data_IF_757981589167
#
_entry.id   IF_757981589167
#
_cell.length_a   1.000
_cell.length_b   1.000
_cell.length_c   1.000
_cell.angle_alpha   90.00
_cell.angle_beta   90.00
_cell.angle_gamma   90.00
#
_symmetry.space_group_name_H-M   'P 1'
#
loop_
_entity.id
_entity.type
_entity.pdbx_description
1 polymer ?
#
# COMPACT_ATOMS: atom_id res chain seq x y z
N UNK A 1 -13.81 -20.22 -17.70
CA UNK A 1 -12.35 -20.44 -17.20
C UNK A 1 -12.43 -21.08 -15.88
N UNK A 2 -11.84 -22.23 -15.50
CA UNK A 2 -12.42 -22.71 -14.28
C UNK A 2 -11.35 -21.88 -12.94
N UNK A 3 -12.32 -20.87 -12.03
CA UNK A 3 -12.12 -20.18 -11.29
C UNK A 3 -10.80 -20.30 -9.69
N UNK A 4 -10.53 -22.19 -9.90
CA UNK A 4 -9.91 -22.63 -8.79
C UNK A 4 -8.42 -22.56 -9.32
N UNK A 5 -8.07 -22.03 -10.51
CA UNK A 5 -6.91 -21.54 -10.73
C UNK A 5 -6.04 -20.43 -11.36
N UNK A 6 -5.51 -19.71 -10.78
CA UNK A 6 -5.23 -18.82 -10.93
C UNK A 6 -4.46 -18.15 -13.01
N UNK A 7 -5.07 -17.64 -13.56
CA UNK A 7 -3.94 -17.67 -14.73
C UNK A 7 -2.70 -16.82 -14.47
N UNK A 8 -2.82 -15.96 -13.96
CA UNK A 8 -1.83 -15.13 -13.23
C UNK A 8 -1.98 -14.22 -12.14
N UNK A 9 -1.05 -13.90 -11.08
CA UNK A 9 -1.33 -13.54 -9.65
C UNK A 9 -1.14 -11.99 -9.99
N UNK A 10 -2.05 -11.14 -9.44
CA UNK A 10 -1.86 -9.75 -9.50
C UNK A 10 -1.33 -9.28 -7.96
N UNK A 11 -0.63 -8.34 -8.34
CA UNK A 11 -0.08 -8.17 -7.31
C UNK A 11 -0.39 -6.29 -7.10
N UNK A 12 -1.04 -5.78 -6.02
CA UNK A 12 -1.03 -4.27 -5.75
C UNK A 12 -0.48 -3.46 -5.27
N UNK A 13 0.33 -2.58 -5.60
CA UNK A 13 1.15 -1.65 -4.94
C UNK A 13 1.09 -0.17 -5.51
N UNK A 14 1.81 0.21 -4.03
CA UNK A 14 2.90 0.60 -3.26
C UNK A 14 1.89 1.01 -2.02
N UNK A 15 1.63 -0.18 -1.23
CA UNK A 15 0.76 -0.03 -0.16
C UNK A 15 1.69 0.53 1.04
N UNK A 16 1.11 1.75 1.97
CA UNK A 16 0.68 2.81 1.40
C UNK A 16 1.12 4.05 1.13
N UNK A 17 0.37 5.23 0.68
CA UNK A 17 1.01 6.50 1.04
C UNK A 17 2.33 6.50 0.18
N UNK A 18 2.63 6.02 -0.96
CA UNK A 18 4.21 5.71 -1.83
C UNK A 18 3.82 7.09 -3.11
N UNK A 19 4.04 7.64 -3.41
CA UNK A 19 3.67 8.93 -4.20
C UNK A 19 5.16 9.71 -4.45
N UNK A 20 6.34 10.01 -3.91
CA UNK A 20 7.64 10.57 -3.82
C UNK A 20 8.33 9.66 -4.13
N UNK A 21 9.29 9.82 -4.96
CA UNK A 21 10.67 9.17 -5.74
C UNK A 21 11.37 10.07 -4.93
N UNK A 22 11.80 10.92 -5.27
CA UNK A 22 13.09 12.26 -4.39
C UNK A 22 12.69 13.22 -4.76
N UNK A 23 12.32 14.01 -3.62
CA UNK A 23 12.10 15.28 -3.66
C UNK A 23 12.88 16.19 -2.43
N UNK A 24 13.36 17.78 -2.57
CA UNK A 24 13.77 18.40 -1.77
C UNK A 24 15.19 17.53 -0.61
N UNK A 25 15.70 16.69 -1.72
CA UNK A 25 16.82 15.99 -0.37
C UNK A 25 16.07 14.62 0.14
N UNK A 26 15.08 14.42 0.38
CA UNK A 26 14.52 13.44 0.77
C UNK A 26 14.11 12.31 -0.34
N UNK A 27 14.89 10.99 -0.40
CA UNK A 27 14.03 9.63 -1.21
C UNK A 27 13.14 8.50 -0.20
N UNK A 28 12.27 8.20 -1.19
CA UNK A 28 11.62 6.84 -1.11
C UNK A 28 11.77 6.29 0.08
N UNK A 29 13.36 5.90 0.03
CA UNK A 29 13.59 5.03 1.00
C UNK A 29 13.53 5.67 2.65
N UNK A 30 13.91 6.62 3.16
CA UNK A 30 13.62 7.32 4.04
C UNK A 30 12.62 8.63 4.29
N UNK A 31 11.53 8.22 3.21
CA UNK A 31 10.40 9.41 3.56
C UNK A 31 9.67 9.09 4.86
N UNK A 32 9.47 9.43 6.08
CA UNK A 32 7.97 9.64 6.20
C UNK A 32 6.98 10.40 6.03
N UNK A 33 5.49 9.44 5.57
CA UNK A 33 4.58 10.04 5.34
C UNK A 33 3.62 10.38 6.66
N UNK A 34 3.78 11.38 7.02
CA UNK A 34 2.87 12.13 7.92
C UNK A 34 1.28 12.11 7.54
N UNK A 35 0.34 11.19 7.47
CA UNK A 35 -0.86 10.84 7.09
C UNK A 35 -1.55 11.20 8.00
N UNK A 36 -3.33 11.81 8.01
CA UNK A 36 -4.53 12.10 9.01
C UNK A 36 -5.53 10.86 8.90
N UNK A 37 -5.70 9.82 9.81
CA UNK A 37 -6.55 8.40 9.36
C UNK A 37 -7.42 9.12 8.30
N UNK A 38 -8.03 10.48 8.34
CA UNK A 38 -9.03 10.84 7.33
C UNK A 38 -8.28 10.40 6.13
N UNK A 39 -7.41 11.49 5.14
CA UNK A 39 -6.53 11.32 4.06
C UNK A 39 -6.43 9.60 4.30
N UNK A 40 -5.72 9.05 5.10
CA UNK A 40 -5.57 7.68 4.80
C UNK A 40 -6.81 6.85 4.40
N UNK A 41 -7.67 6.73 5.22
CA UNK A 41 -9.17 6.48 4.58
C UNK A 41 -9.67 6.64 2.88
N UNK A 42 -9.47 8.14 3.24
CA UNK A 42 -10.22 8.44 1.76
C UNK A 42 -9.92 8.82 0.83
N UNK A 43 -8.34 8.52 0.73
CA UNK A 43 -7.67 9.06 -0.51
C UNK A 43 -6.38 7.58 -0.68
N UNK A 44 -5.73 7.69 0.46
CA UNK A 44 -5.00 6.02 0.08
C UNK A 44 -5.24 5.28 0.01
N UNK A 45 -5.81 4.46 0.70
CA UNK A 45 -6.27 3.17 0.95
C UNK A 45 -7.93 2.57 -0.14
N UNK A 46 -8.86 3.58 -0.69
CA UNK A 46 -9.81 3.01 -1.36
C UNK A 46 -9.37 2.11 -2.39
N UNK A 47 -8.24 2.61 -3.22
CA UNK A 47 -7.80 1.64 -4.73
C UNK A 47 -7.31 0.18 -4.18
N UNK A 48 -6.65 -0.20 -2.80
CA UNK A 48 -6.03 -1.12 -2.24
C UNK A 48 -7.51 -2.21 -1.91
N UNK A 49 -8.35 -1.09 -0.92
CA UNK A 49 -9.92 -1.76 -0.62
C UNK A 49 -10.77 -2.57 -2.03
N UNK A 50 -10.31 -1.39 -3.06
CA UNK A 50 -11.50 -2.46 -3.95
C UNK A 50 -10.14 -3.46 -4.85
N UNK A 51 -9.09 -2.86 -4.57
CA UNK A 51 -7.74 -4.24 -5.13
C UNK A 51 -8.66 -5.85 -4.18
N UNK A 52 -8.42 -5.95 -2.89
CA UNK A 52 -8.66 -6.64 -2.04
C UNK A 52 -9.66 -7.52 -1.78
N UNK A 53 -10.83 -6.50 -1.66
CA UNK A 53 -12.33 -6.91 -1.48
C UNK A 53 -13.20 -7.11 -2.75
N UNK A 54 -12.97 -6.44 -3.93
CA UNK A 54 -13.54 -6.34 -4.78
C UNK A 54 -12.91 -7.29 -5.76
N UNK A 55 -11.61 -7.16 -6.12
CA UNK A 55 -11.21 -7.37 -7.04
C UNK A 55 -10.13 -8.97 -6.77
N UNK A 56 -10.27 -8.85 -5.10
CA UNK A 56 -9.63 -10.28 -5.12
C UNK A 56 -8.43 -10.64 -5.37
N UNK A 57 -7.32 -9.83 -5.38
CA UNK A 57 -6.05 -10.18 -5.67
C UNK A 57 -5.12 -10.95 -4.92
N UNK A 58 -4.52 -11.59 -5.84
CA UNK A 58 -3.77 -12.63 -5.27
C UNK A 58 -2.54 -11.95 -3.96
N UNK A 59 -2.46 -10.55 -4.28
CA UNK A 59 -0.86 -10.53 -3.72
C UNK A 59 -1.28 -8.40 -3.30
N UNK A 60 -0.36 -8.26 -2.15
CA UNK A 60 -0.15 -6.61 -1.98
C UNK A 60 1.37 -6.46 -1.72
N UNK A 61 1.76 -5.52 -2.49
CA UNK A 61 3.32 -5.11 -2.12
C UNK A 61 3.75 -3.80 -1.21
N UNK A 62 3.98 -4.35 0.15
CA UNK A 62 4.35 -2.89 0.43
C UNK A 62 5.23 -1.99 0.34
N UNK A 63 4.98 -0.76 0.92
CA UNK A 63 6.00 0.22 -0.01
C UNK A 63 6.81 0.85 0.66
N UNK A 64 8.42 1.37 0.18
CA UNK A 64 9.40 1.59 0.74
C UNK A 64 8.89 2.70 1.92
N UNK A 65 8.33 3.67 1.87
CA UNK A 65 8.54 4.55 3.09
C UNK A 65 7.89 4.29 4.11
N UNK A 66 8.09 5.24 5.53
CA UNK A 66 7.08 5.09 6.40
C UNK A 66 5.99 5.71 6.37
N UNK A 67 5.08 5.04 6.61
CA UNK A 67 3.69 5.59 7.15
C UNK A 67 3.48 5.72 8.50
N UNK A 68 3.38 7.51 9.52
CA UNK A 68 3.23 7.83 10.87
C UNK A 68 4.60 7.09 11.75
N UNK A 69 5.35 7.11 11.10
CA UNK A 69 6.93 6.45 11.71
C UNK A 69 6.95 5.27 11.90
N UNK A 70 6.29 4.36 10.86
CA UNK A 70 6.15 3.02 10.73
C UNK A 70 6.64 2.89 9.68
N UNK A 71 7.98 2.26 8.92
CA UNK A 71 7.48 1.26 8.17
C UNK A 71 6.82 0.29 7.27
N UNK A 72 6.36 0.47 6.32
CA UNK A 72 5.11 -0.10 5.50
C UNK A 72 4.77 -1.49 5.59
N UNK A 73 6.48 -2.34 5.36
CA UNK A 73 6.47 -3.55 5.82
C UNK A 73 6.21 -4.05 6.90
N UNK A 74 6.38 -3.16 7.83
CA UNK A 74 6.79 -3.73 9.33
C UNK A 74 5.57 -2.87 9.85
N UNK A 75 4.67 -2.72 9.03
CA UNK A 75 3.46 -2.09 9.72
C UNK A 75 2.70 -2.68 10.41
N UNK A 76 2.11 -3.21 11.15
CA UNK A 76 0.66 -4.18 11.97
C UNK A 76 -0.81 -3.28 11.51
N UNK A 77 -0.75 -2.29 11.40
CA UNK A 77 -1.98 -1.32 11.56
C UNK A 77 -2.33 -1.96 9.59
N UNK A 78 -1.05 -1.71 8.94
CA UNK A 78 -1.57 -1.71 7.40
C UNK A 78 -1.80 -2.99 7.07
N UNK A 79 -0.84 -3.54 7.92
CA UNK A 79 -0.84 -5.40 7.13
C UNK A 79 -1.96 -6.47 7.91
N UNK A 80 -2.41 -6.52 9.38
CA UNK A 80 -3.17 -7.41 9.38
C UNK A 80 -4.64 -6.50 10.15
N UNK A 81 -5.05 -5.81 9.52
CA UNK A 81 -6.67 -5.20 9.77
C UNK A 81 -7.34 -6.15 9.30
#
# INVERSE_FOLDING_TARGET
EDERYLKIAADCKHYAAYDLENWNGTDRFHFDARVSDQDLIETYLPSFESCVRDAKVASIMCSYNAVNGVPSCANKFLLQT
#
